data_IF_716478020497
#
_entry.id   IF_716478020497
#
_cell.length_a   1.000
_cell.length_b   1.000
_cell.length_c   1.000
_cell.angle_alpha   90.00
_cell.angle_beta   90.00
_cell.angle_gamma   90.00
#
_symmetry.space_group_name_H-M   'P 1'
#
loop_
_entity.id
_entity.type
_entity.pdbx_description
1 polymer ?
#
# COMPACT_ATOMS: atom_id res chain seq x y z
N UNK A 1 12.50 10.54 27.05
CA UNK A 1 11.91 11.90 26.92
C UNK A 1 11.78 11.70 25.66
N UNK A 2 10.27 11.44 25.52
CA UNK A 2 9.41 11.16 24.12
C UNK A 2 9.57 12.41 23.73
N UNK A 3 9.60 12.95 22.30
CA UNK A 3 9.76 13.99 21.54
C UNK A 3 7.80 13.40 21.46
N UNK A 4 6.88 14.51 21.31
CA UNK A 4 5.53 14.25 20.82
C UNK A 4 5.95 14.86 19.38
N UNK A 5 6.18 14.05 18.94
CA UNK A 5 5.85 14.01 17.25
C UNK A 5 5.10 15.22 16.86
N UNK A 6 4.71 16.23 16.55
CA UNK A 6 3.52 16.60 15.84
C UNK A 6 2.88 16.12 14.44
N UNK A 7 1.55 16.24 13.88
CA UNK A 7 0.49 15.49 13.18
C UNK A 7 1.43 15.38 11.75
N UNK A 8 2.10 16.58 11.50
CA UNK A 8 2.84 16.63 10.31
C UNK A 8 4.04 16.27 10.04
N UNK A 9 4.93 16.10 11.27
CA UNK A 9 5.98 14.88 11.28
C UNK A 9 5.87 13.97 10.71
N UNK A 10 4.91 12.92 11.83
CA UNK A 10 4.65 12.04 11.35
C UNK A 10 3.48 11.51 9.95
N UNK A 11 3.07 12.68 9.36
CA UNK A 11 2.29 13.06 8.18
C UNK A 11 3.30 12.18 6.48
N UNK A 12 4.59 13.52 7.15
CA UNK A 12 5.86 13.30 6.54
C UNK A 12 6.13 11.99 6.29
N UNK A 13 6.44 11.10 7.70
CA UNK A 13 7.11 9.80 7.75
C UNK A 13 5.96 9.27 7.04
N UNK A 14 5.22 8.64 7.57
CA UNK A 14 3.60 7.98 6.62
C UNK A 14 3.92 8.10 5.13
N UNK A 15 4.50 9.27 4.55
CA UNK A 15 4.26 9.64 3.00
C UNK A 15 5.55 8.59 2.40
N UNK A 16 6.63 9.11 3.22
CA UNK A 16 8.14 8.20 3.21
C UNK A 16 7.72 6.49 3.33
N UNK A 17 7.34 6.39 4.07
CA UNK A 17 7.17 5.17 4.54
C UNK A 17 6.40 4.17 3.33
N UNK A 18 4.97 4.48 2.93
CA UNK A 18 4.28 4.28 1.99
C UNK A 18 4.91 4.55 0.53
N UNK A 19 5.14 5.54 0.18
CA UNK A 19 6.08 5.51 -0.82
C UNK A 19 7.48 4.23 -1.19
N UNK A 20 8.56 3.90 0.16
CA UNK A 20 9.36 3.55 0.04
C UNK A 20 9.34 1.32 0.19
N UNK A 21 7.99 1.74 1.29
CA UNK A 21 8.08 0.43 1.80
C UNK A 21 6.78 -0.30 1.44
N UNK A 22 5.97 0.61 0.37
CA UNK A 22 4.64 0.18 0.14
C UNK A 22 4.40 0.06 -1.24
N UNK A 23 4.63 1.13 -1.98
CA UNK A 23 4.26 1.29 -3.29
C UNK A 23 5.70 1.20 -4.29
N UNK A 24 7.18 1.04 -3.67
CA UNK A 24 8.03 0.65 -4.90
C UNK A 24 7.87 -0.80 -4.52
N UNK A 25 7.42 -1.79 -3.94
CA UNK A 25 7.86 -3.16 -3.86
C UNK A 25 6.55 -3.45 -4.74
N UNK A 26 5.30 -2.87 -4.29
CA UNK A 26 4.20 -3.53 -5.71
C UNK A 26 4.41 -2.82 -6.99
N UNK A 27 5.16 -1.71 -7.11
CA UNK A 27 5.91 -1.57 -8.41
C UNK A 27 6.47 -2.53 -9.57
N UNK A 28 8.03 -2.86 -8.55
CA UNK A 28 8.38 -3.96 -9.08
C UNK A 28 7.83 -5.25 -9.64
N UNK A 29 6.90 -5.47 -8.78
CA UNK A 29 6.08 -6.92 -9.38
C UNK A 29 5.54 -6.63 -10.41
N UNK A 30 4.58 -5.27 -10.30
CA UNK A 30 3.66 -5.19 -11.23
C UNK A 30 4.21 -4.85 -13.03
N UNK A 31 5.75 -4.09 -13.08
CA UNK A 31 6.73 -4.01 -13.95
C UNK A 31 6.80 -5.32 -14.09
N UNK A 32 6.78 -6.17 -14.24
CA UNK A 32 7.28 -8.08 -14.75
C UNK A 32 5.54 -8.79 -14.41
N UNK A 33 4.74 -7.76 -15.04
CA UNK A 33 3.42 -7.99 -15.10
C UNK A 33 3.28 -8.94 -16.57
N UNK A 34 2.96 -10.18 -16.63
CA UNK A 34 2.79 -10.89 -18.28
C UNK A 34 1.50 -10.36 -18.58
N UNK A 35 1.63 -9.54 -19.98
CA UNK A 35 0.96 -9.05 -20.98
C UNK A 35 -0.29 -9.89 -21.29
N UNK A 36 -0.18 -11.29 -21.45
CA UNK A 36 -1.45 -12.07 -21.31
C UNK A 36 -1.72 -12.99 -20.13
N UNK A 37 -3.04 -12.76 -19.91
CA UNK A 37 -3.38 -13.57 -19.00
C UNK A 37 -3.18 -15.13 -18.61
N UNK A 38 -2.95 -15.74 -19.74
CA UNK A 38 -2.59 -17.18 -19.88
C UNK A 38 -1.71 -17.69 -20.52
N UNK A 39 -0.83 -16.63 -19.81
CA UNK A 39 0.67 -17.28 -20.21
C UNK A 39 1.09 -17.84 -19.14
N UNK A 40 1.75 -18.83 -19.23
CA UNK A 40 2.63 -19.87 -18.69
C UNK A 40 2.95 -19.51 -17.04
N UNK A 41 3.55 -17.98 -17.14
CA UNK A 41 4.23 -17.59 -16.00
C UNK A 41 3.35 -16.42 -15.03
N UNK A 42 2.00 -16.66 -15.65
CA UNK A 42 1.23 -15.80 -15.21
C UNK A 42 0.56 -16.22 -13.60
N UNK A 43 0.79 -17.68 -13.43
CA UNK A 43 0.41 -18.15 -11.70
C UNK A 43 1.57 -17.80 -10.90
N UNK A 44 3.29 -17.90 -11.56
CA UNK A 44 4.13 -17.39 -10.67
C UNK A 44 3.97 -15.94 -10.47
N UNK A 45 3.71 -15.10 -11.38
CA UNK A 45 3.69 -13.91 -11.01
C UNK A 45 2.71 -13.84 -10.22
N UNK A 46 1.29 -14.07 -9.79
CA UNK A 46 0.19 -13.65 -8.90
C UNK A 46 0.69 -14.46 -7.41
N UNK A 47 1.90 -15.23 -7.94
CA UNK A 47 1.98 -15.76 -6.18
C UNK A 47 2.96 -14.77 -5.41
N UNK A 48 3.89 -14.44 -6.55
CA UNK A 48 5.01 -13.25 -5.73
C UNK A 48 4.39 -11.80 -5.95
N UNK A 49 3.29 -11.57 -6.61
CA UNK A 49 2.29 -10.03 -6.13
C UNK A 49 1.54 -10.89 -4.66
N UNK A 50 0.96 -11.48 -4.64
CA UNK A 50 0.49 -12.28 -3.15
C UNK A 50 1.46 -11.81 -2.21
N UNK A 51 2.59 -12.58 -2.24
CA UNK A 51 3.82 -12.67 -1.38
C UNK A 51 3.94 -11.30 -0.98
N UNK A 52 4.24 -10.37 -2.26
CA UNK A 52 4.43 -8.59 -2.02
C UNK A 52 3.55 -7.85 -0.90
N UNK A 53 1.78 -8.04 -1.42
CA UNK A 53 0.81 -7.35 -0.73
C UNK A 53 0.78 -7.99 0.63
N UNK A 54 1.27 -8.99 1.18
CA UNK A 54 1.07 -9.23 2.23
C UNK A 54 2.34 -8.83 3.20
N UNK A 55 3.62 -8.80 2.83
CA UNK A 55 4.32 -8.05 3.20
C UNK A 55 4.31 -6.67 3.41
N UNK A 56 3.79 -5.87 2.23
CA UNK A 56 3.69 -4.53 2.38
C UNK A 56 2.67 -4.18 3.88
N UNK A 57 1.36 -5.29 3.76
CA UNK A 57 0.50 -5.13 4.22
C UNK A 57 0.70 -5.18 6.33
N UNK A 58 1.52 -6.44 6.29
CA UNK A 58 2.16 -6.42 7.17
C UNK A 58 3.57 -5.26 7.61
N UNK A 59 4.15 -4.28 7.14
CA UNK A 59 4.76 -3.76 7.09
C UNK A 59 4.04 -2.38 7.63
N UNK A 60 3.36 -2.19 7.11
CA UNK A 60 1.78 -0.98 7.12
C UNK A 60 1.20 -0.80 8.34
N UNK A 61 1.18 -2.16 8.86
CA UNK A 61 0.56 -2.35 10.14
C UNK A 61 1.46 -2.44 11.33
N UNK A 62 2.37 -3.07 11.25
CA UNK A 62 3.71 -2.57 11.92
C UNK A 62 3.97 -1.30 12.56
N UNK A 63 3.86 -0.50 11.52
CA UNK A 63 3.67 1.12 11.60
C UNK A 63 3.01 2.04 12.16
N UNK A 64 1.61 0.97 12.81
CA UNK A 64 0.21 1.51 12.99
C UNK A 64 -0.55 2.33 11.97
N UNK A 65 -0.79 1.28 11.02
CA UNK A 65 -1.57 1.59 9.80
C UNK A 65 -2.80 0.79 9.97
N UNK A 66 -4.26 0.83 10.09
CA UNK A 66 -4.81 0.10 9.80
C UNK A 66 -5.17 -0.19 8.07
N UNK A 67 -4.94 -1.67 7.80
CA UNK A 67 -5.70 -2.20 6.37
C UNK A 67 -6.23 -3.28 6.52
N UNK A 68 -7.57 -2.83 5.89
CA UNK A 68 -8.40 -3.82 5.85
C UNK A 68 -9.12 -4.49 4.62
N UNK A 69 -8.95 -5.91 4.11
CA UNK A 69 -9.05 -6.82 2.73
C UNK A 69 -10.22 -7.25 3.03
N UNK A 70 -11.13 -7.26 1.72
CA UNK A 70 -12.95 -7.59 2.07
C UNK A 70 -12.96 -8.70 1.00
N UNK A 71 -13.90 -9.79 0.74
CA UNK A 71 -13.62 -10.73 -0.32
C UNK A 71 -14.27 -10.29 -1.60
N UNK A 72 -14.61 -8.78 -1.61
CA UNK A 72 -15.03 -8.06 -3.10
C UNK A 72 -13.93 -7.94 -4.11
N UNK A 73 -12.20 -7.62 -3.28
CA UNK A 73 -11.23 -7.23 -3.57
C UNK A 73 -10.82 -5.76 -2.91
N UNK A 74 -11.86 -5.33 -2.23
CA UNK A 74 -11.95 -3.86 -1.65
C UNK A 74 -10.65 -4.07 -0.79
N UNK A 75 -10.04 -3.14 -0.79
CA UNK A 75 -8.76 -2.85 0.50
C UNK A 75 -9.31 -1.20 0.66
N UNK A 76 -9.08 -0.74 1.73
CA UNK A 76 -8.97 -0.12 2.85
C UNK A 76 -8.08 0.09 3.81
N UNK A 77 -7.62 1.66 3.44
CA UNK A 77 -6.36 1.74 4.63
C UNK A 77 -6.96 3.09 5.72
N UNK A 78 -6.38 2.98 6.62
CA UNK A 78 -6.59 4.08 7.56
C UNK A 78 -4.77 4.36 8.03
N UNK A 79 -3.80 5.13 8.03
CA UNK A 79 -3.07 5.25 8.41
C UNK A 79 -2.74 7.10 8.52
N UNK A 80 -2.07 7.71 9.70
CA UNK A 80 -1.69 8.83 9.99
C UNK A 80 -2.87 9.43 9.62
N UNK A 81 -4.06 9.27 10.10
CA UNK A 81 -4.88 10.37 9.73
C UNK A 81 -5.78 10.55 8.28
N UNK A 82 -5.17 9.57 7.97
CA UNK A 82 -5.60 9.84 6.42
C UNK A 82 -6.04 8.57 5.81
N UNK A 83 -7.14 8.43 5.32
CA UNK A 83 -8.46 7.31 5.21
C UNK A 83 -7.93 7.17 3.43
N UNK A 84 -7.92 6.00 2.75
CA UNK A 84 -8.39 6.10 1.20
C UNK A 84 -8.58 4.27 1.19
N UNK A 85 -9.47 4.26 -0.27
CA UNK A 85 -9.89 2.56 -0.46
C UNK A 85 -9.99 2.56 -2.18
N UNK A 86 -9.66 1.34 -2.31
CA UNK A 86 -10.23 0.78 -3.85
C UNK A 86 -10.51 -0.24 -3.86
N UNK A 87 -11.35 -0.58 -4.80
CA UNK A 87 -12.17 -1.98 -5.45
C UNK A 87 -10.94 -2.64 -6.55
N UNK A 88 -10.24 -1.99 -6.91
CA UNK A 88 -9.02 -2.33 -7.38
C UNK A 88 -7.82 -2.96 -6.83
N UNK A 89 -7.13 -3.39 -5.38
CA UNK A 89 -6.36 -3.80 -4.79
C UNK A 89 -5.64 -2.85 -4.18
N UNK A 90 -4.63 -3.29 -3.24
CA UNK A 90 -4.17 -2.88 -2.47
C UNK A 90 -3.07 -1.77 -3.37
N UNK A 91 -2.79 -1.99 -4.65
CA UNK A 91 -1.61 -0.86 -4.94
C UNK A 91 -2.66 0.59 -5.15
N UNK A 92 -3.78 0.37 -5.95
CA UNK A 92 -4.71 1.52 -6.33
C UNK A 92 -4.74 2.29 -4.70
N UNK A 93 -5.47 1.19 -3.95
CA UNK A 93 -5.56 1.90 -2.52
C UNK A 93 -4.23 2.99 -1.85
N UNK A 94 -3.44 2.44 -2.04
CA UNK A 94 -2.14 3.14 -1.75
C UNK A 94 -1.83 4.49 -2.27
N UNK A 95 -2.18 4.46 -3.71
CA UNK A 95 -2.44 5.18 -4.79
C UNK A 95 -3.41 6.35 -4.42
N UNK A 96 -4.29 6.31 -4.08
CA UNK A 96 -5.28 7.11 -3.40
C UNK A 96 -4.69 7.85 -2.06
N UNK A 97 -4.59 7.24 -1.56
CA UNK A 97 -4.00 7.61 0.27
C UNK A 97 -2.76 8.32 0.12
N UNK A 98 -2.48 8.60 -0.84
CA UNK A 98 -0.77 9.23 -1.50
C UNK A 98 -1.55 10.05 -1.24
N UNK A 99 -2.44 10.57 -2.79
CA UNK A 99 -3.10 11.86 -2.90
C UNK A 99 -3.63 12.35 -2.29
N UNK A 100 -4.77 11.90 -1.40
CA UNK A 100 -5.22 12.54 0.43
C UNK A 100 -4.47 12.94 1.37
N UNK A 101 -3.23 12.30 1.11
CA UNK A 101 -2.44 12.66 2.14
C UNK A 101 -1.45 14.03 1.45
N UNK A 102 -1.41 14.14 0.36
CA UNK A 102 -0.68 15.23 -0.36
C UNK A 102 -1.78 16.64 -0.35
N UNK A 103 -2.69 16.25 -0.51
CA UNK A 103 -3.95 17.02 -0.23
C UNK A 103 -4.85 17.95 1.32
N UNK A 104 -3.74 16.74 2.33
CA UNK A 104 -3.77 17.61 3.78
C UNK A 104 -2.66 18.71 3.84
N UNK A 105 -2.07 19.24 3.08
CA UNK A 105 -0.86 20.04 3.18
C UNK A 105 -1.38 21.11 4.24
#
# INVERSE_FOLDING_TARGET
MRRILTSDEGLEQAKRLVATKALAPLARVYASQPRDPLNFYAPQWRERLRAAEAEVIETLRAAGARVDRFDDGCVRILFAGVWASSRQGLRKALQHWKINAEAKR
#
